data_IF_255793454722
#
_entry.id   IF_255793454722
#
_cell.length_a   1.000
_cell.length_b   1.000
_cell.length_c   1.000
_cell.angle_alpha   90.00
_cell.angle_beta   90.00
_cell.angle_gamma   90.00
#
_symmetry.space_group_name_H-M   'P 1'
#
loop_
_entity.id
_entity.type
_entity.pdbx_description
1 polymer ?
#
# COMPACT_ATOMS: atom_id res chain seq x y z
N UNK A 1 -2.49 10.12 7.94
CA UNK A 1 -1.44 10.03 6.57
C UNK A 1 -2.07 10.16 5.30
N UNK A 2 -1.85 11.48 4.54
CA UNK A 2 -1.97 12.03 2.96
C UNK A 2 -1.78 10.84 1.82
N UNK A 3 -2.45 9.73 1.60
CA UNK A 3 -2.41 9.10 0.28
C UNK A 3 -4.22 9.46 -0.44
N UNK A 4 -3.32 8.57 -2.16
CA UNK A 4 -4.08 8.40 -2.97
C UNK A 4 -4.18 7.38 -3.82
N UNK A 5 -5.22 6.67 -3.79
CA UNK A 5 -5.26 5.39 -4.22
C UNK A 5 -5.10 5.71 -5.76
N UNK A 6 -4.12 5.38 -6.84
CA UNK A 6 -4.44 5.89 -8.19
C UNK A 6 -4.82 4.69 -8.84
N UNK A 7 -4.66 2.95 -8.07
CA UNK A 7 -5.33 2.02 -9.09
C UNK A 7 -4.96 0.82 -8.46
N UNK A 8 -5.83 0.22 -8.17
CA UNK A 8 -6.87 -0.98 -7.95
C UNK A 8 -6.91 -1.96 -8.96
N UNK A 9 -6.16 -3.23 -9.18
CA UNK A 9 -6.19 -4.45 -9.87
C UNK A 9 -6.21 -5.44 -9.51
N UNK A 10 -7.01 -6.17 -9.53
CA UNK A 10 -7.06 -8.03 -9.11
C UNK A 10 -6.33 -8.56 -10.40
N UNK A 11 -5.59 -9.19 -9.87
CA UNK A 11 -3.98 -9.86 -10.74
C UNK A 11 -4.70 -11.31 -10.97
N UNK A 12 -4.12 -12.07 -11.99
CA UNK A 12 -4.63 -13.56 -12.10
C UNK A 12 -4.44 -14.70 -11.01
N UNK A 13 -3.83 -14.25 -10.16
CA UNK A 13 -3.38 -15.40 -9.36
C UNK A 13 -4.76 -14.78 -7.43
N UNK A 14 -5.65 -13.67 -7.84
CA UNK A 14 -6.32 -13.21 -6.65
C UNK A 14 -6.03 -12.10 -6.03
N UNK A 15 -4.58 -11.97 -6.28
CA UNK A 15 -3.79 -10.69 -5.57
C UNK A 15 -4.27 -9.58 -5.81
N UNK A 16 -4.46 -8.42 -4.89
CA UNK A 16 -4.48 -7.22 -4.98
C UNK A 16 -3.76 -6.42 -5.33
N UNK A 17 -3.35 -5.79 -6.52
CA UNK A 17 -2.25 -4.83 -6.90
C UNK A 17 -3.31 -3.21 -6.41
N UNK A 18 -2.17 -2.82 -5.50
CA UNK A 18 -2.46 -0.86 -5.21
C UNK A 18 -1.60 -0.39 -5.91
N UNK A 19 -1.73 0.52 -6.24
CA UNK A 19 -0.97 2.23 -6.68
C UNK A 19 -0.89 3.13 -5.90
N UNK A 20 -0.36 3.36 -4.76
CA UNK A 20 -0.54 4.26 -3.84
C UNK A 20 0.28 5.43 -4.03
N UNK A 21 -0.27 7.00 -3.92
CA UNK A 21 0.72 7.97 -4.58
C UNK A 21 0.39 8.80 -2.81
N UNK A 22 1.77 9.11 -2.38
CA UNK A 22 2.04 9.59 -1.23
C UNK A 22 2.98 10.76 -1.45
N UNK A 23 3.26 12.01 -0.09
CA UNK A 23 4.54 12.72 -0.47
C UNK A 23 5.61 11.18 0.07
N UNK A 24 6.92 11.50 -0.32
CA UNK A 24 8.33 11.25 0.29
C UNK A 24 8.29 10.76 1.23
N UNK A 25 7.88 11.66 2.16
CA UNK A 25 8.22 11.53 4.05
C UNK A 25 7.50 10.13 4.16
N UNK A 26 6.09 10.52 3.47
CA UNK A 26 5.01 9.28 4.22
C UNK A 26 5.43 7.83 3.27
N UNK A 27 5.94 7.79 2.02
CA UNK A 27 6.18 6.99 1.56
C UNK A 27 7.58 5.92 2.02
N UNK A 28 8.28 6.54 2.95
CA UNK A 28 9.14 6.03 3.93
C UNK A 28 8.54 5.41 4.87
N UNK A 29 7.48 6.34 5.49
CA UNK A 29 6.42 5.82 6.75
C UNK A 29 6.47 4.39 6.69
N UNK A 30 4.94 4.88 5.39
CA UNK A 30 4.67 3.74 5.10
C UNK A 30 5.65 2.22 4.46
N UNK A 31 5.91 2.20 3.70
CA UNK A 31 7.41 1.53 3.97
C UNK A 31 7.44 0.26 5.11
N UNK A 32 7.73 1.12 5.88
CA UNK A 32 8.34 0.61 7.43
C UNK A 32 7.18 -0.44 8.04
N UNK A 33 5.81 0.27 7.67
CA UNK A 33 4.61 -0.77 8.58
C UNK A 33 4.27 -1.57 7.60
N UNK A 34 4.99 -1.74 5.90
CA UNK A 34 4.53 -2.66 5.45
C UNK A 34 5.74 -3.78 5.05
N UNK A 35 6.57 -3.41 5.95
CA UNK A 35 7.51 -4.59 6.31
C UNK A 35 6.94 -5.22 7.57
N UNK A 36 6.43 -4.61 8.55
CA UNK A 36 6.10 -4.81 9.53
C UNK A 36 4.68 -6.06 9.56
N UNK A 37 4.04 -6.11 8.17
CA UNK A 37 2.99 -7.15 7.16
C UNK A 37 3.33 -8.19 6.70
N UNK A 38 4.53 -8.77 7.21
CA UNK A 38 5.28 -10.16 6.69
C UNK A 38 4.25 -11.18 6.32
N UNK A 39 3.85 -11.41 4.73
CA UNK A 39 2.90 -12.42 4.49
C UNK A 39 1.71 -12.14 3.93
N UNK A 40 1.46 -10.46 3.99
CA UNK A 40 0.09 -9.82 4.01
C UNK A 40 0.46 -9.05 2.37
N UNK A 41 0.96 -8.72 2.27
CA UNK A 41 1.86 -8.33 1.14
C UNK A 41 3.22 -7.79 0.46
N UNK A 42 3.61 -7.58 -0.55
CA UNK A 42 5.35 -7.42 -0.96
C UNK A 42 4.53 -5.74 -1.76
N UNK A 43 5.62 -4.90 -1.41
CA UNK A 43 5.68 -3.45 -1.86
C UNK A 43 6.92 -3.35 -2.51
N UNK A 44 6.77 -2.84 -3.70
CA UNK A 44 8.17 -1.84 -4.38
C UNK A 44 7.76 -0.33 -4.85
N UNK A 45 8.30 0.00 -4.85
CA UNK A 45 8.60 1.47 -5.76
C UNK A 45 8.82 0.94 -7.20
N UNK A 46 8.18 1.79 -8.09
CA UNK A 46 8.18 1.21 -9.80
C UNK A 46 9.30 1.97 -10.48
N UNK A 47 8.68 3.30 -9.97
CA UNK A 47 9.15 4.49 -10.45
C UNK A 47 10.44 4.92 -9.25
N UNK A 48 11.68 5.18 -9.24
CA UNK A 48 12.40 5.97 -8.61
C UNK A 48 12.38 7.61 -8.21
N UNK A 49 11.96 7.91 -9.34
CA UNK A 49 11.28 9.92 -8.96
C UNK A 49 10.26 10.54 -8.72
N UNK A 50 9.16 9.18 -8.94
CA UNK A 50 7.87 9.30 -8.39
C UNK A 50 7.69 8.83 -6.96
N UNK A 51 6.53 9.24 -5.99
CA UNK A 51 6.02 8.82 -4.83
C UNK A 51 5.36 8.06 -4.98
N UNK A 52 5.36 7.39 -5.55
CA UNK A 52 4.30 5.99 -5.82
C UNK A 52 4.76 4.42 -5.28
N UNK A 53 3.84 4.42 -4.30
CA UNK A 53 4.12 2.94 -3.98
C UNK A 53 3.26 1.56 -4.25
N UNK A 54 3.75 0.67 -4.82
CA UNK A 54 3.40 -0.32 -5.43
C UNK A 54 2.96 -1.51 -4.60
N UNK A 55 1.82 -1.88 -4.00
CA UNK A 55 1.50 -2.57 -3.38
C UNK A 55 0.75 -3.85 -3.47
N UNK A 56 1.28 -5.59 -3.61
CA UNK A 56 0.33 -6.55 -3.92
C UNK A 56 -0.01 -7.42 -2.19
N UNK A 57 -1.14 -7.19 -2.17
CA UNK A 57 -1.78 -7.82 -0.88
C UNK A 57 -2.53 -9.14 -1.42
N UNK A 58 -1.97 -10.32 -0.69
CA UNK A 58 -2.36 -11.25 -0.96
C UNK A 58 -4.10 -11.56 -0.53
N UNK A 59 -4.77 -12.57 -1.43
CA UNK A 59 -6.64 -12.11 -1.39
C UNK A 59 -6.82 -12.66 -0.11
N UNK A 60 -6.29 -13.27 1.01
CA UNK A 60 -6.82 -13.82 2.03
C UNK A 60 -6.48 -12.15 3.37
N UNK A 61 -5.94 -10.68 3.13
CA UNK A 61 -5.59 -10.28 3.88
C UNK A 61 -6.08 -9.12 3.02
N UNK A 62 -7.26 -8.68 2.08
CA UNK A 62 -7.38 -7.65 1.48
C UNK A 62 -8.23 -6.70 2.12
N UNK A 63 -9.45 -7.37 3.36
CA UNK A 63 -9.97 -6.74 3.75
C UNK A 63 -9.59 -6.27 5.41
N UNK A 64 -8.54 -6.69 5.72
CA UNK A 64 -7.56 -5.79 6.63
C UNK A 64 -6.59 -5.09 6.17
N UNK A 65 -6.54 -5.59 4.53
CA UNK A 65 -5.35 -3.97 4.36
C UNK A 65 -6.20 -3.06 4.13
N UNK A 66 -7.48 -3.28 3.78
CA UNK A 66 -8.43 -1.82 3.22
C UNK A 66 -8.85 -0.97 4.74
N UNK A 67 -9.03 -2.40 5.81
CA UNK A 67 -8.82 -1.67 7.45
C UNK A 67 -7.97 -1.01 7.31
N UNK A 68 -6.80 -1.44 7.40
CA UNK A 68 -5.53 -0.53 7.64
C UNK A 68 -5.36 0.67 6.78
N UNK A 69 -5.39 0.56 5.64
CA UNK A 69 -5.20 2.22 4.94
C UNK A 69 -6.54 3.17 5.45
N UNK A 70 -8.17 2.46 5.80
CA UNK A 70 -8.74 3.52 6.40
C UNK A 70 -8.37 4.22 7.79
N UNK A 71 -7.68 3.24 8.67
CA UNK A 71 -7.12 3.86 10.11
C UNK A 71 -6.11 4.86 9.67
N UNK A 72 -5.08 4.67 8.77
CA UNK A 72 -4.06 5.14 8.15
C UNK A 72 -4.46 6.86 7.53
N UNK A 73 -5.64 6.95 7.05
CA UNK A 73 -6.37 8.19 6.47
C UNK A 73 -6.82 8.38 7.82
N UNK A 74 -6.89 8.10 8.59
CA UNK A 74 -7.93 8.62 9.97
C UNK A 74 -7.13 9.62 11.17
N UNK A 75 -6.02 8.54 10.93
CA UNK A 75 -4.82 9.04 12.25
C UNK A 75 -4.48 10.05 12.13
N UNK A 76 -4.12 10.11 10.63
CA UNK A 76 -3.40 11.93 10.47
C UNK A 76 -1.83 11.25 10.83
N UNK A 77 -1.24 10.55 10.60
CA UNK A 77 0.19 9.94 11.23
C UNK A 77 0.51 10.21 9.60
#
# INVERSE_FOLDING_TARGET
MDFLIKEKIELTDGTFRFQIGMKNNQLIKFGYILESLEGWCNYTTPEKTKPILQVDVAPDFINDFDVLLKQMAEMDI
#
